data_IF_460905169263
#
_entry.id   IF_460905169263
#
_cell.length_a   1.000
_cell.length_b   1.000
_cell.length_c   1.000
_cell.angle_alpha   90.00
_cell.angle_beta   90.00
_cell.angle_gamma   90.00
#
_symmetry.space_group_name_H-M   'P 1'
#
loop_
_entity.id
_entity.type
_entity.pdbx_description
1 polymer ?
#
# COMPACT_ATOMS: atom_id res chain seq x y z
N UNK A 1 -22.54 23.81 44.86
CA UNK A 1 -22.29 22.42 46.16
C UNK A 1 -20.74 21.70 45.11
N UNK A 2 -19.72 21.96 46.12
CA UNK A 2 -18.49 21.72 45.07
C UNK A 2 -18.23 20.37 46.43
N UNK A 3 -18.02 19.35 45.79
CA UNK A 3 -17.36 18.01 45.74
C UNK A 3 -15.80 17.46 45.45
N UNK A 4 -14.89 18.14 46.27
CA UNK A 4 -13.75 17.41 45.95
C UNK A 4 -13.71 15.70 46.11
N UNK A 5 -12.93 14.70 44.99
CA UNK A 5 -12.73 13.99 45.32
C UNK A 5 -11.15 13.47 44.81
N UNK A 6 -10.39 13.72 46.08
CA UNK A 6 -8.90 13.70 46.06
C UNK A 6 -8.60 11.97 46.46
N UNK A 7 -7.87 11.06 45.84
CA UNK A 7 -7.81 9.88 45.96
C UNK A 7 -6.29 9.98 45.29
N UNK A 8 -5.61 9.54 46.31
CA UNK A 8 -3.97 9.38 46.60
C UNK A 8 -4.12 7.43 46.39
N UNK A 9 -3.32 7.36 45.50
CA UNK A 9 -2.67 5.92 46.17
C UNK A 9 -1.33 5.56 45.03
N UNK A 10 -0.19 5.58 45.98
CA UNK A 10 0.74 4.73 45.09
C UNK A 10 0.43 3.85 46.31
N UNK A 11 1.70 2.64 46.33
CA UNK A 11 2.92 2.20 45.10
C UNK A 11 2.57 0.89 44.82
N UNK A 12 3.97 0.94 43.65
CA UNK A 12 4.63 -0.40 43.86
C UNK A 12 5.89 -0.34 42.72
N UNK A 13 6.72 -0.54 42.82
CA UNK A 13 8.24 -0.59 41.41
C UNK A 13 8.60 -1.65 42.00
N UNK A 14 8.10 -2.70 41.84
CA UNK A 14 9.49 -4.19 41.30
C UNK A 14 10.86 -3.98 40.38
N UNK A 15 11.78 -4.26 41.41
CA UNK A 15 12.95 -4.43 40.88
C UNK A 15 13.11 -5.71 39.99
N UNK A 16 13.28 -6.03 38.73
CA UNK A 16 14.11 -7.30 38.13
C UNK A 16 15.37 -6.36 37.40
N UNK A 17 16.55 -6.94 38.09
CA UNK A 17 17.54 -6.54 37.06
C UNK A 17 17.66 -7.92 36.11
N UNK A 18 18.31 -7.78 34.83
CA UNK A 18 18.55 -9.01 34.10
C UNK A 18 20.06 -8.04 33.51
N UNK A 19 20.60 -9.59 33.13
CA UNK A 19 22.50 -9.86 33.50
C UNK A 19 22.76 -8.87 31.86
N UNK A 20 24.19 -8.24 32.07
CA UNK A 20 24.61 -8.21 31.20
C UNK A 20 24.85 -9.39 30.42
N UNK A 21 25.10 -9.84 28.73
CA UNK A 21 25.62 -11.04 28.34
C UNK A 21 26.74 -10.40 27.69
N UNK A 22 27.89 -10.48 27.78
CA UNK A 22 28.79 -10.16 27.35
C UNK A 22 29.43 -10.96 25.97
N UNK A 23 29.33 -11.02 24.94
CA UNK A 23 29.41 -11.61 23.42
C UNK A 23 30.83 -11.05 22.95
N UNK A 24 31.74 -11.69 23.41
CA UNK A 24 33.51 -11.44 22.77
C UNK A 24 33.37 -12.11 21.30
N UNK A 25 34.35 -11.05 20.37
CA UNK A 25 34.13 -11.72 19.20
C UNK A 25 35.62 -12.16 18.61
N UNK A 26 35.09 -13.14 18.37
CA UNK A 26 36.42 -14.06 18.10
C UNK A 26 37.01 -13.58 16.17
N UNK A 27 37.94 -13.02 16.58
CA UNK A 27 38.81 -12.76 15.23
C UNK A 27 39.08 -14.50 15.11
N UNK A 28 38.62 -15.08 13.60
CA UNK A 28 40.18 -16.12 13.09
C UNK A 28 39.91 -16.01 11.38
N UNK A 29 41.20 -14.99 11.16
CA UNK A 29 42.02 -15.79 10.42
C UNK A 29 41.43 -15.75 8.56
N UNK A 30 41.50 -14.82 7.61
CA UNK A 30 42.09 -15.17 6.43
C UNK A 30 42.50 -16.41 6.36
N UNK A 31 42.75 -17.33 4.75
CA UNK A 31 43.64 -17.46 3.62
C UNK A 31 43.34 -16.77 2.51
N UNK A 32 44.32 -17.06 1.61
CA UNK A 32 44.92 -16.21 0.40
C UNK A 32 44.11 -17.14 -0.83
N UNK A 33 44.28 -16.70 -1.75
CA UNK A 33 44.47 -16.37 -3.49
C UNK A 33 44.86 -17.91 -3.96
N UNK A 34 43.97 -18.56 -5.15
CA UNK A 34 44.73 -19.02 -5.84
C UNK A 34 43.82 -19.03 -7.06
N UNK A 35 44.07 -18.94 -8.21
CA UNK A 35 44.03 -18.99 -9.51
C UNK A 35 43.73 -20.42 -9.60
N UNK A 36 43.12 -20.57 -10.85
CA UNK A 36 42.91 -21.48 -12.11
C UNK A 36 41.82 -21.16 -13.28
N UNK A 37 42.21 -21.06 -14.51
CA UNK A 37 41.42 -20.67 -15.50
C UNK A 37 40.53 -21.39 -16.12
N UNK A 38 39.44 -20.49 -16.69
CA UNK A 38 38.28 -20.95 -17.19
C UNK A 38 38.74 -21.34 -18.88
N UNK A 39 38.22 -22.39 -19.51
CA UNK A 39 38.89 -22.13 -21.10
C UNK A 39 37.75 -21.10 -21.97
N UNK A 40 38.10 -20.79 -23.28
CA UNK A 40 38.04 -20.37 -24.15
C UNK A 40 36.59 -20.68 -25.19
N UNK A 41 35.81 -19.38 -24.97
CA UNK A 41 34.47 -19.12 -25.69
C UNK A 41 34.76 -18.94 -27.18
N UNK A 42 33.76 -19.81 -28.25
CA UNK A 42 34.36 -19.46 -29.74
C UNK A 42 33.18 -18.00 -29.64
N UNK A 43 33.74 -17.15 -30.01
CA UNK A 43 33.04 -15.60 -30.80
C UNK A 43 32.23 -16.04 -31.90
N UNK A 44 30.33 -16.15 -31.60
CA UNK A 44 29.85 -15.83 -32.85
C UNK A 44 29.42 -15.17 -32.41
N UNK A 45 29.44 -13.52 -33.74
CA UNK A 45 28.80 -12.95 -33.85
C UNK A 45 27.44 -12.50 -34.28
N UNK A 46 26.09 -12.43 -33.36
CA UNK A 46 25.32 -12.28 -33.48
C UNK A 46 24.67 -10.58 -33.27
N UNK A 47 24.48 -10.31 -34.12
CA UNK A 47 24.09 -8.81 -34.42
C UNK A 47 22.65 -8.69 -33.63
N UNK A 48 22.54 -7.93 -32.05
CA UNK A 48 21.56 -8.02 -31.26
C UNK A 48 20.91 -6.59 -31.99
N UNK A 49 20.47 -6.59 -32.68
CA UNK A 49 19.03 -5.55 -33.17
C UNK A 49 18.54 -5.07 -31.45
N UNK A 50 19.50 -3.99 -31.09
CA UNK A 50 18.63 -3.03 -30.28
C UNK A 50 17.51 -2.42 -30.14
N UNK A 51 16.53 -3.43 -30.17
CA UNK A 51 15.18 -3.12 -29.81
C UNK A 51 15.15 -1.73 -28.49
N UNK A 52 14.48 -0.82 -29.20
CA UNK A 52 14.67 0.50 -27.98
C UNK A 52 13.06 0.63 -27.48
N UNK A 53 13.44 -0.91 -25.60
CA UNK A 53 12.30 -1.06 -25.05
C UNK A 53 11.73 0.12 -24.73
N UNK A 54 11.28 0.93 -25.51
CA UNK A 54 10.33 2.29 -24.81
C UNK A 54 9.76 1.85 -23.21
N UNK A 55 10.33 2.32 -22.18
CA UNK A 55 9.78 2.00 -21.17
C UNK A 55 8.59 3.06 -20.90
N UNK A 56 7.79 2.40 -20.51
CA UNK A 56 6.25 3.17 -20.13
C UNK A 56 7.01 4.77 -18.98
N UNK A 57 7.41 5.90 -19.93
CA UNK A 57 7.96 6.85 -18.35
C UNK A 57 6.39 6.68 -17.47
N UNK A 58 6.82 6.81 -16.07
CA UNK A 58 6.04 6.88 -15.38
C UNK A 58 5.58 8.54 -15.77
N UNK A 59 4.10 9.08 -15.38
CA UNK A 59 4.27 10.94 -15.42
C UNK A 59 4.87 11.30 -14.42
N UNK A 60 5.50 12.46 -14.51
CA UNK A 60 6.05 13.09 -13.44
C UNK A 60 5.42 13.54 -11.93
N UNK A 61 6.02 13.08 -10.88
CA UNK A 61 5.59 13.65 -9.82
C UNK A 61 5.18 15.54 -9.72
N UNK A 62 3.74 15.39 -8.89
CA UNK A 62 3.20 16.19 -8.69
C UNK A 62 3.65 17.23 -7.50
N UNK A 63 3.96 16.15 -7.03
CA UNK A 63 3.80 16.02 -5.06
C UNK A 63 4.90 16.37 -4.45
N UNK A 64 5.55 16.83 -3.21
CA UNK A 64 6.24 16.88 -2.74
C UNK A 64 6.06 16.45 -1.45
N UNK A 65 5.18 15.94 -0.59
CA UNK A 65 4.77 16.13 0.83
C UNK A 65 3.49 16.03 0.75
N UNK A 66 2.73 15.27 1.86
CA UNK A 66 1.23 15.22 2.28
C UNK A 66 0.65 16.81 2.59
N UNK A 67 1.27 17.43 2.62
CA UNK A 67 0.31 19.21 3.06
C UNK A 67 0.27 19.34 1.41
N UNK A 68 0.93 18.82 0.17
CA UNK A 68 0.23 19.45 -0.94
C UNK A 68 -0.84 19.40 -1.29
N UNK A 69 -1.79 17.93 -0.75
CA UNK A 69 -2.98 17.64 -1.61
C UNK A 69 -4.13 18.72 -1.15
N UNK A 70 -4.12 19.46 0.26
CA UNK A 70 -4.48 20.13 0.78
C UNK A 70 -6.36 19.27 1.22
N UNK A 71 -5.61 18.27 1.64
CA UNK A 71 -7.47 17.43 2.20
C UNK A 71 -7.93 18.25 3.42
N UNK A 72 -9.08 18.24 3.10
CA UNK A 72 -9.61 18.67 3.78
C UNK A 72 -11.06 17.91 4.40
N UNK A 73 -12.13 17.98 5.38
CA UNK A 73 -13.12 17.33 5.80
C UNK A 73 -14.05 18.19 5.47
N UNK A 74 -15.31 17.83 4.10
CA UNK A 74 -16.08 18.90 3.70
C UNK A 74 -17.45 18.96 4.30
N UNK A 75 -17.80 18.12 5.15
CA UNK A 75 -19.26 17.91 6.06
C UNK A 75 -18.52 18.26 7.42
N UNK A 76 -17.40 17.93 7.71
CA UNK A 76 -17.14 18.28 9.41
C UNK A 76 -17.70 16.79 10.43
N UNK A 77 -17.99 16.13 9.61
CA UNK A 77 -18.59 13.95 9.83
C UNK A 77 -17.01 13.39 10.25
N UNK A 78 -15.95 13.74 9.38
CA UNK A 78 -14.65 12.89 9.75
C UNK A 78 -14.95 11.63 9.19
N UNK A 79 -16.35 12.01 7.57
CA UNK A 79 -16.26 10.56 6.81
C UNK A 79 -16.03 11.11 5.06
N UNK A 80 -16.12 12.46 5.13
CA UNK A 80 -16.53 12.58 3.44
C UNK A 80 -15.11 14.16 3.18
N UNK A 81 -14.30 13.45 2.65
CA UNK A 81 -13.05 14.21 2.62
C UNK A 81 -13.09 14.82 1.02
N UNK A 82 -12.51 15.97 0.95
CA UNK A 82 -11.72 16.28 -0.78
C UNK A 82 -10.92 16.62 -0.63
N UNK A 83 -9.51 16.12 -1.56
CA UNK A 83 -8.52 16.49 -1.98
C UNK A 83 -8.08 17.12 -3.24
N UNK A 84 -6.97 17.98 -3.24
CA UNK A 84 -6.75 18.63 -5.06
C UNK A 84 -6.04 17.71 -5.11
N UNK A 85 -5.28 17.28 -6.61
CA UNK A 85 -4.60 16.75 -7.24
C UNK A 85 -5.12 17.29 -9.02
N UNK A 86 -3.62 17.79 -9.26
CA UNK A 86 -3.37 18.04 -11.34
C UNK A 86 -4.58 19.38 -11.30
N UNK A 87 -4.99 20.26 -10.22
CA UNK A 87 -6.29 20.99 -10.47
C UNK A 87 -7.55 20.56 -10.79
N UNK A 88 -7.25 19.27 -9.83
CA UNK A 88 -9.05 18.83 -9.57
C UNK A 88 -9.23 17.84 -8.29
N UNK A 89 -10.46 18.43 -8.11
CA UNK A 89 -10.45 17.52 -6.51
C UNK A 89 -11.41 16.62 -6.56
N UNK A 90 -10.80 15.66 -5.82
CA UNK A 90 -11.24 14.09 -5.63
C UNK A 90 -11.86 13.55 -4.49
N UNK A 91 -13.07 13.36 -4.22
CA UNK A 91 -13.73 12.69 -2.99
C UNK A 91 -12.75 11.41 -2.59
N UNK A 92 -12.69 11.49 -1.04
CA UNK A 92 -12.10 10.11 -0.39
C UNK A 92 -13.11 10.04 1.01
N UNK A 93 -13.60 8.36 0.37
CA UNK A 93 -14.60 8.43 1.56
C UNK A 93 -13.81 7.71 2.82
N UNK A 94 -13.78 7.70 4.29
CA UNK A 94 -13.61 6.89 5.48
C UNK A 94 -14.73 6.28 5.75
N UNK A 95 -14.66 5.13 5.82
CA UNK A 95 -16.37 3.77 6.68
C UNK A 95 -15.40 2.49 6.77
N UNK A 96 -15.31 2.19 8.31
CA UNK A 96 -15.02 1.32 8.85
C UNK A 96 -13.78 1.05 8.76
N UNK A 97 -12.51 1.69 9.01
CA UNK A 97 -11.22 1.37 8.57
C UNK A 97 -10.64 1.24 7.11
N UNK A 98 -11.61 1.92 6.35
CA UNK A 98 -11.64 1.72 4.69
C UNK A 98 -11.25 3.00 4.23
N UNK A 99 -11.01 3.02 3.28
CA UNK A 99 -10.52 4.48 2.76
C UNK A 99 -11.39 4.03 1.18
N UNK A 100 -12.28 4.85 0.43
CA UNK A 100 -13.00 4.84 -0.85
C UNK A 100 -12.43 6.26 -1.47
N UNK A 101 -11.90 6.32 -2.60
CA UNK A 101 -11.01 7.27 -3.40
C UNK A 101 -11.66 6.77 -5.00
N UNK A 102 -12.84 8.26 -5.29
CA UNK A 102 -13.81 8.48 -6.60
C UNK A 102 -12.55 8.98 -7.83
N UNK A 103 -12.56 8.34 -9.13
CA UNK A 103 -11.99 8.38 -9.78
C UNK A 103 -10.87 8.06 -9.81
N UNK A 104 -9.99 7.35 -9.03
CA UNK A 104 -8.78 7.16 -8.30
C UNK A 104 -7.63 6.86 -9.46
N UNK A 105 -8.28 6.40 -10.57
CA UNK A 105 -7.30 5.74 -11.94
C UNK A 105 -6.72 6.73 -12.51
N UNK A 106 -7.16 8.15 -12.30
CA UNK A 106 -7.14 8.88 -13.05
C UNK A 106 -5.82 9.63 -12.28
N UNK A 107 -5.14 9.23 -11.07
CA UNK A 107 -3.96 9.42 -10.73
C UNK A 107 -2.81 8.22 -10.84
N UNK A 108 -1.72 8.64 -11.58
CA UNK A 108 -1.05 7.67 -12.18
C UNK A 108 0.52 7.59 -12.07
N UNK A 109 1.06 8.91 -11.40
CA UNK A 109 2.00 8.58 -10.32
C UNK A 109 2.15 7.96 -9.33
N UNK A 110 3.55 6.67 -9.33
CA UNK A 110 2.99 5.95 -7.91
C UNK A 110 4.05 6.69 -6.90
N UNK A 111 4.86 7.70 -6.93
CA UNK A 111 5.05 8.52 -5.88
C UNK A 111 4.10 9.35 -5.59
N UNK A 112 3.69 10.21 -6.15
CA UNK A 112 2.25 10.76 -5.64
C UNK A 112 1.11 9.99 -4.75
N UNK A 113 1.22 8.73 -5.37
CA UNK A 113 -0.13 8.20 -4.98
C UNK A 113 0.03 8.01 -3.27
N UNK A 114 1.46 7.25 -3.23
CA UNK A 114 2.08 7.04 -2.05
C UNK A 114 2.35 8.33 -1.27
N UNK A 115 2.32 9.85 -1.49
CA UNK A 115 2.22 10.86 -0.85
C UNK A 115 0.73 11.30 -0.58
N UNK A 116 -0.23 10.74 -1.48
CA UNK A 116 -2.06 10.76 -0.84
C UNK A 116 -2.39 9.73 -0.36
N UNK A 117 -1.81 8.62 -0.24
CA UNK A 117 -1.80 7.40 0.89
C UNK A 117 -1.12 7.52 2.32
N UNK A 118 0.12 8.19 2.71
CA UNK A 118 0.43 8.98 3.59
C UNK A 118 -0.53 9.94 4.53
N UNK A 119 -0.94 10.82 3.12
CA UNK A 119 -1.91 11.60 3.83
C UNK A 119 -3.12 11.25 4.28
N UNK A 120 -3.75 10.21 4.06
CA UNK A 120 -5.50 9.73 4.09
C UNK A 120 -4.52 8.83 5.31
N UNK A 121 -3.59 8.38 5.72
CA UNK A 121 -3.34 7.48 6.64
C UNK A 121 -2.63 8.31 8.06
N UNK A 122 -2.44 9.86 7.97
CA UNK A 122 -2.61 10.55 8.45
C UNK A 122 -3.68 11.17 9.40
N UNK A 123 -4.40 11.47 8.82
CA UNK A 123 -6.17 11.60 9.17
C UNK A 123 -6.70 10.23 10.17
N UNK A 124 -6.93 8.94 8.92
CA UNK A 124 -7.62 7.71 10.09
C UNK A 124 -6.74 6.60 9.51
N UNK A 125 -5.53 5.92 10.23
CA UNK A 125 -4.96 4.81 9.94
C UNK A 125 -5.66 4.20 9.52
N UNK A 126 -5.73 2.93 8.51
CA UNK A 126 -6.05 1.72 8.25
C UNK A 126 -5.43 0.55 8.64
N UNK A 127 -6.02 -0.18 9.50
CA UNK A 127 -5.32 -1.68 10.12
C UNK A 127 -4.90 -2.60 8.98
N UNK A 128 -3.69 -2.89 9.77
CA UNK A 128 -3.63 -4.20 8.61
C UNK A 128 -4.57 -5.67 8.67
N UNK A 129 -4.56 -6.32 7.74
CA UNK A 129 -5.55 -7.61 7.08
C UNK A 129 -5.58 -8.84 8.64
N UNK A 130 -5.05 -8.94 9.69
CA UNK A 130 -4.58 -9.61 11.16
C UNK A 130 -5.01 -8.63 12.29
N UNK A 131 -5.41 -7.28 12.06
CA UNK A 131 -5.91 -6.27 12.94
C UNK A 131 -4.25 -6.11 13.99
N UNK A 132 -3.24 -6.38 13.95
CA UNK A 132 -2.65 -6.45 14.68
C UNK A 132 -1.83 -4.78 14.92
N UNK A 133 -1.54 -3.84 13.87
CA UNK A 133 -0.95 -3.05 13.86
C UNK A 133 -1.88 -2.05 12.26
N UNK A 134 -1.13 -1.61 12.23
CA UNK A 134 -1.27 -0.47 10.93
C UNK A 134 -0.66 -0.47 9.54
N UNK A 135 -1.41 -0.27 8.58
CA UNK A 135 -0.34 -0.18 7.25
C UNK A 135 -0.14 1.01 7.22
N UNK A 136 1.09 1.08 6.18
CA UNK A 136 1.97 1.65 5.94
C UNK A 136 1.55 2.27 4.37
N UNK A 137 1.97 3.49 3.86
CA UNK A 137 1.47 3.89 3.26
C UNK A 137 2.03 3.02 1.68
N UNK A 138 3.00 3.40 1.54
CA UNK A 138 3.68 1.49 0.61
C UNK A 138 2.48 0.61 0.19
N UNK A 139 2.25 -0.20 1.39
CA UNK A 139 0.84 -0.38 1.51
C UNK A 139 0.16 -0.56 0.52
N UNK A 140 -0.62 0.72 1.12
CA UNK A 140 -2.12 0.91 0.76
C UNK A 140 -1.73 1.81 -0.60
N UNK A 141 -0.38 2.03 -1.38
CA UNK A 141 -0.28 2.34 -2.74
C UNK A 141 0.33 1.20 -3.51
N UNK A 142 0.67 0.19 -2.94
CA UNK A 142 0.66 -1.26 -4.11
C UNK A 142 -0.90 -1.38 -4.20
N UNK A 143 -2.02 -1.14 -3.27
CA UNK A 143 -3.23 -1.95 -3.58
C UNK A 143 -3.98 -1.10 -4.80
N UNK A 144 -3.60 0.31 -4.69
CA UNK A 144 -4.02 1.33 -5.94
C UNK A 144 -3.56 1.25 -6.87
N UNK A 145 -2.50 0.84 -7.29
CA UNK A 145 -1.90 0.75 -8.23
C UNK A 145 -2.19 -1.07 -8.72
N UNK A 146 -2.43 -1.68 -8.13
CA UNK A 146 -3.21 -2.92 -8.33
C UNK A 146 -4.50 -2.91 -9.20
N UNK A 147 -5.31 -1.73 -8.74
CA UNK A 147 -6.80 -1.04 -9.01
C UNK A 147 -6.32 -0.32 -10.36
N UNK A 148 -5.55 0.47 -10.37
CA UNK A 148 -5.30 1.03 -11.80
C UNK A 148 -4.70 0.13 -12.92
N UNK A 149 -4.22 -0.95 -12.52
CA UNK A 149 -3.66 -1.95 -13.76
C UNK A 149 -4.90 -2.77 -14.11
N UNK A 150 -6.12 -3.25 -13.33
CA UNK A 150 -6.77 -3.91 -13.29
C UNK A 150 -7.83 -2.48 -14.57
N UNK A 151 -8.02 -1.40 -13.95
CA UNK A 151 -8.72 -0.60 -14.48
C UNK A 151 -7.68 -0.49 -16.38
N UNK A 152 -6.87 -0.86 -16.58
CA UNK A 152 -6.22 -0.45 -17.94
C UNK A 152 -6.40 -1.58 -18.39
N UNK A 153 -6.21 -2.93 -18.16
CA UNK A 153 -6.37 -4.03 -19.03
C UNK A 153 -7.65 -4.90 -18.82
N UNK A 154 -8.63 -4.29 -18.05
CA UNK A 154 -10.06 -4.59 -18.22
C UNK A 154 -10.78 -4.28 -19.72
N UNK A 155 -11.17 -4.67 -20.50
CA UNK A 155 -12.40 -4.60 -21.47
C UNK A 155 -13.01 -3.12 -20.87
N UNK A 156 -13.63 -1.97 -21.69
CA UNK A 156 -14.19 -0.92 -21.60
C UNK A 156 -15.59 -1.22 -21.32
N UNK A 157 -16.21 -2.38 -22.01
CA UNK A 157 -17.20 -3.11 -21.53
C UNK A 157 -17.42 -4.01 -20.74
N UNK A 158 -16.44 -4.63 -19.59
CA UNK A 158 -16.54 -5.49 -18.37
C UNK A 158 -17.15 -4.31 -17.73
N UNK A 159 -18.09 -5.16 -16.77
CA UNK A 159 -18.60 -4.34 -15.54
C UNK A 159 -17.60 -4.43 -14.46
N UNK A 160 -16.74 -5.22 -14.56
CA UNK A 160 -15.22 -5.08 -13.43
C UNK A 160 -14.22 -3.75 -13.86
N UNK A 161 -13.95 -3.27 -14.70
CA UNK A 161 -14.06 -1.82 -15.25
C UNK A 161 -14.52 -0.95 -14.63
N UNK A 162 -15.81 -0.50 -14.40
CA UNK A 162 -16.79 0.47 -13.28
C UNK A 162 -16.39 0.08 -12.35
N UNK A 163 -15.14 -1.10 -11.55
CA UNK A 163 -15.24 -1.09 -10.43
C UNK A 163 -13.68 -0.53 -9.69
N UNK A 164 -12.97 -0.95 -11.05
CA UNK A 164 -11.75 -0.76 -10.59
C UNK A 164 -11.00 0.76 -10.93
N UNK A 165 -12.02 1.22 -11.19
CA UNK A 165 -11.69 2.87 -11.36
C UNK A 165 -11.54 4.00 -9.88
N UNK A 166 -12.66 3.30 -8.97
CA UNK A 166 -12.13 3.53 -7.59
C UNK A 166 -11.19 3.20 -6.41
N UNK A 167 -10.49 2.98 -6.35
CA UNK A 167 -9.72 2.29 -5.31
C UNK A 167 -10.24 2.38 -3.74
N UNK A 168 -10.61 1.12 -3.25
CA UNK A 168 -11.19 0.99 -2.62
C UNK A 168 -9.92 0.28 -1.04
N UNK A 169 -9.19 1.28 -0.40
CA UNK A 169 -8.00 0.29 0.21
C UNK A 169 -8.36 -0.17 1.74
N UNK A 170 -8.64 -1.38 1.48
CA UNK A 170 -9.55 -2.53 2.48
C UNK A 170 -8.26 -3.45 3.52
N UNK A 171 -8.30 -3.34 5.11
CA UNK A 171 -7.18 -4.18 5.64
C UNK A 171 -7.25 -5.20 4.86
N UNK A 172 -8.96 -5.69 4.24
CA UNK A 172 -8.99 -7.34 3.93
C UNK A 172 -8.24 -7.79 2.44
N UNK A 173 -7.76 -6.89 1.55
CA UNK A 173 -7.11 -6.39 0.84
C UNK A 173 -5.71 -6.21 0.67
N UNK A 174 -4.72 -6.01 1.25
CA UNK A 174 -3.47 -5.88 2.14
C UNK A 174 -2.95 -6.77 1.10
N UNK A 175 -2.04 -6.78 0.76
CA UNK A 175 -1.11 -7.42 -0.35
C UNK A 175 -1.15 -8.49 -1.24
N UNK A 176 -2.83 -8.20 -1.70
CA UNK A 176 -3.33 -8.89 -3.10
C UNK A 176 -3.19 -8.20 -3.73
N UNK A 177 -2.59 -8.79 -5.12
CA UNK A 177 -2.15 -8.31 -6.36
C UNK A 177 -3.76 -8.56 -6.96
N UNK A 178 -3.65 -7.96 -8.34
CA UNK A 178 -4.64 -7.39 -9.47
C UNK A 178 -5.47 -9.31 -9.64
N UNK A 179 -4.64 -10.29 -9.63
CA UNK A 179 -5.46 -11.65 -10.21
C UNK A 179 -5.69 -12.40 -8.49
N UNK A 180 -5.11 -12.47 -7.79
CA UNK A 180 -6.07 -12.22 -6.15
C UNK A 180 -7.65 -11.59 -6.58
N UNK A 181 -7.69 -10.53 -6.47
CA UNK A 181 -8.83 -9.31 -6.19
C UNK A 181 -9.53 -9.68 -7.30
N UNK A 182 -9.02 -10.10 -8.29
CA UNK A 182 -9.86 -10.73 -9.61
C UNK A 182 -10.67 -12.28 -9.24
N UNK A 183 -10.19 -12.99 -8.56
CA UNK A 183 -10.31 -14.59 -7.97
C UNK A 183 -11.18 -14.07 -7.16
N UNK A 184 -11.52 -13.20 -5.91
CA UNK A 184 -12.35 -13.30 -5.08
C UNK A 184 -13.60 -12.52 -5.97
N UNK A 185 -13.50 -11.24 -6.13
CA UNK A 185 -15.07 -10.99 -7.00
C UNK A 185 -15.25 -11.84 -7.86
N UNK A 186 -15.04 -12.70 -8.52
CA UNK A 186 -15.22 -14.26 -9.20
C UNK A 186 -15.99 -15.13 -8.17
N UNK A 187 -15.47 -15.34 -7.32
CA UNK A 187 -15.64 -16.40 -5.97
C UNK A 187 -16.89 -16.35 -5.44
N UNK A 188 -16.76 -14.62 -5.11
CA UNK A 188 -18.09 -14.34 -4.28
C UNK A 188 -19.18 -14.62 -5.73
N UNK A 189 -19.05 -14.96 -6.57
CA UNK A 189 -19.98 -14.94 -7.77
C UNK A 189 -20.99 -16.43 -7.93
N UNK A 190 -19.59 -17.49 -7.57
CA UNK A 190 -19.89 -18.74 -7.75
C UNK A 190 -20.66 -18.94 -6.66
N UNK A 191 -20.51 -18.76 -5.28
CA UNK A 191 -21.35 -18.83 -3.88
C UNK A 191 -22.68 -18.47 -3.71
N UNK A 192 -22.94 -17.78 -4.89
CA UNK A 192 -24.20 -17.05 -4.84
C UNK A 192 -25.21 -17.82 -6.13
N UNK A 193 -24.15 -18.33 -6.95
CA UNK A 193 -25.07 -19.38 -7.98
C UNK A 193 -25.63 -20.72 -7.36
N UNK A 194 -25.44 -21.00 -6.30
CA UNK A 194 -26.31 -22.23 -5.92
C UNK A 194 -27.84 -21.58 -5.16
N UNK A 195 -28.83 -21.63 -5.55
CA UNK A 195 -29.67 -21.47 -4.91
C UNK A 195 -29.73 -22.85 -4.54
N UNK A 196 -30.62 -22.93 -3.46
CA UNK A 196 -31.49 -24.27 -3.25
C UNK A 196 -32.34 -24.57 -4.23
N UNK A 197 -32.64 -25.18 -5.02
CA UNK A 197 -33.76 -25.93 -5.43
C UNK A 197 -34.55 -26.71 -4.39
N UNK A 198 -35.62 -25.68 -4.53
CA UNK A 198 -36.75 -26.38 -3.53
C UNK A 198 -37.14 -27.52 -4.22
#
# INVERSE_FOLDING_TARGET
MKIKYFLLCVPFVFSVGCQEINLSSAEISAPETSEISAPVIPQTSEQAQTETVIQPTEPASLLQSPDDINIYDADGMGENYIFSYDNQNFQAFYSYDNWKIIDSYKIRNNDDIKIICQALKDIHPVHSADMSGYRDADDMAYEWIQHNIAYDVLPDDSEWKSSAKDVDINPDDQNKNLYDMFLERQDIFSSYSEKPSF
#
